data_IF_869707633794
#
_entry.id   IF_869707633794
#
_cell.length_a   1.000
_cell.length_b   1.000
_cell.length_c   1.000
_cell.angle_alpha   90.00
_cell.angle_beta   90.00
_cell.angle_gamma   90.00
#
_symmetry.space_group_name_H-M   'P 1'
#
loop_
_entity.id
_entity.type
_entity.pdbx_description
1 polymer ?
#
# COMPACT_ATOMS: atom_id res chain seq x y z
N UNK A 1 -4.62 -11.83 -22.05
CA UNK A 1 -4.82 -10.89 -21.25
C UNK A 1 -4.30 -9.37 -21.97
N UNK A 2 -5.33 -8.66 -22.38
CA UNK A 2 -5.28 -7.70 -22.96
C UNK A 2 -4.11 -6.91 -22.81
N UNK A 3 -3.96 -6.62 -24.23
CA UNK A 3 -2.49 -6.42 -24.75
C UNK A 3 -2.32 -4.90 -24.61
N UNK A 4 -1.13 -4.22 -23.88
CA UNK A 4 -1.01 -2.48 -23.54
C UNK A 4 -0.58 -1.89 -24.45
N UNK A 5 -1.43 -0.39 -24.96
CA UNK A 5 -1.67 0.42 -25.90
C UNK A 5 -0.06 1.44 -25.57
N UNK A 6 -0.09 1.56 -24.18
CA UNK A 6 1.45 2.21 -23.58
C UNK A 6 2.18 1.34 -22.30
N UNK A 7 3.21 0.87 -22.71
CA UNK A 7 3.86 -0.05 -22.17
C UNK A 7 5.48 0.99 -21.22
N UNK A 8 5.41 1.93 -21.52
CA UNK A 8 6.59 2.84 -21.44
C UNK A 8 6.96 3.12 -20.00
N UNK A 9 6.19 2.73 -19.11
CA UNK A 9 6.68 2.82 -17.55
C UNK A 9 6.96 1.07 -17.11
N UNK A 10 6.77 0.17 -18.01
CA UNK A 10 6.89 -1.32 -17.43
C UNK A 10 8.36 -1.21 -18.34
N UNK A 11 8.40 -0.99 -19.33
CA UNK A 11 9.69 -1.11 -20.70
C UNK A 11 10.85 0.24 -19.60
N UNK A 12 10.76 0.81 -18.61
CA UNK A 12 11.80 1.47 -18.34
C UNK A 12 12.20 0.77 -16.99
N UNK A 13 11.00 0.09 -16.28
CA UNK A 13 11.17 -0.49 -14.81
C UNK A 13 12.60 -1.78 -15.61
N UNK A 14 12.18 -2.48 -16.88
CA UNK A 14 13.28 -3.48 -17.30
C UNK A 14 14.36 -2.71 -17.61
N UNK A 15 14.35 -1.59 -17.72
CA UNK A 15 15.86 -0.99 -18.38
C UNK A 15 15.52 -0.84 -19.99
N UNK A 16 14.62 -1.22 -20.51
CA UNK A 16 14.30 -1.10 -21.90
C UNK A 16 14.18 0.25 -22.27
N UNK A 17 14.87 0.43 -23.45
CA UNK A 17 14.37 1.91 -24.27
C UNK A 17 13.42 2.71 -24.30
N UNK A 18 12.98 3.65 -24.01
CA UNK A 18 11.68 4.43 -24.05
C UNK A 18 11.95 5.66 -24.80
N UNK A 19 10.87 5.89 -25.49
CA UNK A 19 11.23 7.66 -26.54
C UNK A 19 10.83 8.53 -25.72
N UNK A 20 10.56 8.58 -24.31
CA UNK A 20 10.56 9.87 -22.88
C UNK A 20 10.38 9.56 -21.70
N UNK A 21 10.59 9.38 -20.50
CA UNK A 21 10.72 9.58 -19.08
C UNK A 21 9.10 8.99 -18.60
N UNK A 22 8.69 7.91 -18.66
CA UNK A 22 7.04 7.79 -18.36
C UNK A 22 6.87 7.99 -16.67
N UNK A 23 5.63 8.42 -16.61
CA UNK A 23 5.36 9.43 -16.02
C UNK A 23 3.75 8.92 -15.01
N UNK A 24 3.99 8.45 -13.51
CA UNK A 24 2.89 8.29 -12.95
C UNK A 24 2.96 9.34 -11.61
N UNK A 25 1.80 9.67 -10.99
CA UNK A 25 2.12 10.84 -10.17
C UNK A 25 1.76 10.22 -8.81
N UNK A 26 2.00 10.59 -7.57
CA UNK A 26 1.71 10.14 -5.97
C UNK A 26 0.32 10.85 -5.73
N UNK A 27 -0.79 10.02 -5.68
CA UNK A 27 -2.00 10.60 -5.47
C UNK A 27 -2.68 11.43 -6.07
N UNK A 28 -2.31 10.42 -7.67
CA UNK A 28 -2.80 10.83 -8.96
C UNK A 28 -4.46 11.03 -8.87
N UNK A 29 -4.72 10.17 -8.13
CA UNK A 29 -6.29 10.06 -7.61
C UNK A 29 -6.79 10.97 -6.23
N UNK A 30 -7.11 11.94 -6.28
CA UNK A 30 -7.07 12.45 -4.99
C UNK A 30 -8.07 14.36 -4.70
N UNK A 31 -8.38 14.86 -3.95
CA UNK A 31 -9.17 15.88 -3.34
C UNK A 31 -8.85 17.30 -4.20
N UNK A 32 -7.88 17.12 -5.17
CA UNK A 32 -7.96 18.46 -6.35
C UNK A 32 -8.60 18.00 -7.51
N UNK A 33 -8.96 16.82 -7.50
CA UNK A 33 -10.03 16.68 -8.75
C UNK A 33 -11.42 16.49 -7.91
N UNK A 34 -12.43 17.55 -8.77
CA UNK A 34 -13.63 17.66 -8.57
C UNK A 34 -14.71 16.26 -8.68
N UNK A 35 -14.45 15.69 -9.75
CA UNK A 35 -14.86 14.86 -9.94
C UNK A 35 -14.70 13.09 -8.77
N UNK A 36 -13.51 13.76 -8.27
CA UNK A 36 -12.92 12.57 -6.95
C UNK A 36 -13.68 13.38 -5.94
N UNK A 37 -14.29 14.22 -5.21
CA UNK A 37 -14.98 14.66 -4.42
C UNK A 37 -16.34 14.26 -4.24
N UNK A 38 -16.70 14.24 -5.68
CA UNK A 38 -18.33 13.73 -5.85
C UNK A 38 -18.23 12.44 -5.50
N UNK A 39 -17.38 11.39 -5.98
CA UNK A 39 -17.71 10.08 -6.36
C UNK A 39 -16.79 9.51 -4.50
N UNK A 40 -16.45 10.71 -3.72
CA UNK A 40 -15.74 10.26 -2.49
C UNK A 40 -17.14 10.65 -1.33
N UNK A 41 -18.05 11.49 -1.84
CA UNK A 41 -19.28 12.07 -1.24
C UNK A 41 -20.20 10.67 -1.36
N UNK A 42 -20.33 10.71 -2.49
CA UNK A 42 -21.22 9.44 -3.06
C UNK A 42 -21.25 8.09 -1.75
N UNK A 43 -19.78 7.84 -1.80
CA UNK A 43 -18.84 6.86 -1.00
C UNK A 43 -19.19 7.07 0.43
N UNK A 44 -19.79 8.29 1.25
CA UNK A 44 -19.75 7.90 2.01
C UNK A 44 -18.53 8.51 3.17
N UNK A 45 -17.80 7.65 3.34
CA UNK A 45 -16.69 7.51 4.01
C UNK A 45 -15.30 7.04 3.18
N UNK A 46 -14.22 7.23 3.98
CA UNK A 46 -12.53 6.72 2.81
C UNK A 46 -13.22 5.31 2.89
N UNK A 47 -13.40 4.62 3.54
CA UNK A 47 -12.75 2.75 3.98
C UNK A 47 -13.88 2.63 3.23
N UNK A 48 -15.40 3.23 2.61
CA UNK A 48 -16.58 2.93 2.20
C UNK A 48 -16.05 3.15 0.66
N UNK A 49 -15.56 3.85 0.39
CA UNK A 49 -14.74 4.13 -1.03
C UNK A 49 -13.64 2.83 -1.84
N UNK A 50 -12.86 2.99 -0.40
CA UNK A 50 -11.58 1.71 -0.94
C UNK A 50 -12.42 0.47 -1.14
N UNK A 51 -13.14 0.12 0.00
CA UNK A 51 -14.16 -1.53 -0.25
C UNK A 51 -15.16 -1.73 -1.02
N UNK A 52 -15.55 -0.46 -2.12
CA UNK A 52 -16.42 -0.73 -3.21
C UNK A 52 -15.15 -0.94 -4.53
N UNK A 53 -15.27 -1.76 -5.07
CA UNK A 53 -14.41 -2.20 -6.69
C UNK A 53 -14.75 -1.38 -7.20
N UNK A 54 -16.00 -0.88 -7.68
CA UNK A 54 -16.29 -0.11 -8.79
C UNK A 54 -16.36 1.28 -8.78
N UNK A 55 -16.13 2.08 -7.31
CA UNK A 55 -15.60 3.53 -7.06
C UNK A 55 -14.18 3.28 -6.79
N UNK A 56 -13.70 2.46 -6.42
CA UNK A 56 -12.26 2.29 -6.21
C UNK A 56 -11.98 2.54 -7.94
N UNK A 57 -12.05 1.54 -8.93
CA UNK A 57 -11.58 1.60 -10.57
C UNK A 57 -11.90 3.15 -10.63
N UNK A 58 -13.50 3.47 -10.33
CA UNK A 58 -14.01 4.98 -10.83
C UNK A 58 -13.02 6.21 -10.83
N UNK A 59 -12.34 6.46 -9.36
CA UNK A 59 -11.35 7.24 -8.86
C UNK A 59 -10.00 6.75 -9.43
N UNK A 60 -9.63 5.71 -9.86
CA UNK A 60 -8.17 5.27 -10.15
C UNK A 60 -8.43 5.96 -11.93
N UNK A 61 -9.38 6.00 -12.88
CA UNK A 61 -9.26 6.34 -13.69
C UNK A 61 -9.57 7.94 -14.08
N UNK A 62 -10.10 8.33 -13.21
CA UNK A 62 -10.51 10.03 -13.55
C UNK A 62 -8.61 10.79 -13.80
N UNK A 63 -7.90 10.55 -13.04
CA UNK A 63 -6.83 11.48 -13.41
C UNK A 63 -6.51 10.89 -14.62
N UNK A 64 -6.53 9.87 -15.16
CA UNK A 64 -6.39 9.46 -16.54
C UNK A 64 -6.65 9.89 -17.73
N UNK A 65 -8.20 9.95 -17.69
CA UNK A 65 -9.05 11.19 -18.49
C UNK A 65 -8.49 12.50 -18.40
N UNK A 66 -7.71 12.88 -17.75
CA UNK A 66 -7.63 14.72 -17.46
C UNK A 66 -5.92 14.73 -17.68
N UNK A 67 -5.23 13.26 -17.12
CA UNK A 67 -3.71 13.88 -17.88
C UNK A 67 -3.21 12.86 -18.44
N UNK A 68 -1.93 12.90 -19.55
CA UNK A 68 -1.42 11.63 -20.09
C UNK A 68 -0.30 10.92 -19.16
N UNK A 69 -1.06 10.27 -18.20
CA UNK A 69 -0.02 9.50 -17.36
C UNK A 69 0.27 7.79 -17.96
N UNK A 70 1.26 7.71 -17.59
CA UNK A 70 1.85 6.36 -18.36
C UNK A 70 1.90 5.17 -17.20
N UNK A 71 1.16 5.48 -16.02
CA UNK A 71 0.29 4.48 -15.09
C UNK A 71 -0.43 4.70 -14.43
N UNK A 72 -1.38 3.53 -14.16
CA UNK A 72 -2.39 3.88 -13.11
C UNK A 72 -2.02 3.38 -11.85
N UNK A 73 -2.54 3.91 -10.71
CA UNK A 73 -2.34 3.29 -9.60
C UNK A 73 -3.22 2.86 -8.65
N UNK A 74 -3.69 1.54 -8.08
CA UNK A 74 -4.66 1.04 -7.66
C UNK A 74 -5.30 1.98 -6.43
N UNK A 75 -6.14 2.19 -6.28
CA UNK A 75 -6.84 3.56 -4.90
C UNK A 75 -7.21 2.20 -4.03
N UNK A 76 -6.56 2.73 -2.88
CA UNK A 76 -6.46 1.80 -1.40
C UNK A 76 -5.54 2.68 -0.61
N UNK A 77 -5.36 2.07 0.76
CA UNK A 77 -4.59 2.62 1.96
C UNK A 77 -3.41 1.49 1.98
N UNK A 78 -2.43 2.18 2.27
CA UNK A 78 -1.32 0.99 2.81
C UNK A 78 -1.65 0.76 4.09
N UNK A 79 -2.77 1.44 5.21
CA UNK A 79 -3.24 0.69 6.65
C UNK A 79 -4.02 -0.38 6.19
N UNK A 80 -4.32 -0.94 5.03
CA UNK A 80 -5.50 -2.16 4.94
C UNK A 80 -5.24 -3.46 5.73
N UNK A 81 -3.38 -3.74 5.38
CA UNK A 81 -3.15 -4.60 6.24
C UNK A 81 -3.46 -5.24 8.12
N UNK A 82 -3.02 -3.71 8.22
CA UNK A 82 -3.17 -3.71 9.75
C UNK A 82 -4.68 -3.52 10.15
N UNK A 83 -5.05 -3.54 9.42
CA UNK A 83 -7.02 -3.22 10.05
C UNK A 83 -7.00 -4.40 9.75
N UNK A 84 -7.01 -5.50 8.60
CA UNK A 84 -7.09 -6.84 8.67
C UNK A 84 -6.65 -7.74 9.48
N UNK A 85 -5.36 -6.64 10.35
CA UNK A 85 -4.69 -7.77 11.61
C UNK A 85 -5.54 -7.27 12.65
N UNK A 86 -6.59 -6.65 12.54
CA UNK A 86 -7.86 -6.77 14.31
C UNK A 86 -7.51 -5.52 14.75
N UNK A 87 -6.39 -4.35 14.07
CA UNK A 87 -6.29 -3.33 15.55
C UNK A 87 -7.36 -2.06 14.94
N UNK A 88 -8.22 -2.71 14.39
CA UNK A 88 -9.45 -1.51 14.01
C UNK A 88 -8.93 -0.15 13.54
N UNK A 89 -8.79 0.13 12.18
CA UNK A 89 -8.77 1.41 11.80
C UNK A 89 -10.04 2.03 11.11
N UNK A 90 -9.50 3.35 11.94
CA UNK A 90 -10.68 4.15 11.84
C UNK A 90 -9.99 5.90 11.38
N UNK A 91 -10.88 6.67 10.60
CA UNK A 91 -10.41 8.14 10.14
C UNK A 91 -11.20 9.05 10.74
N UNK A 92 -10.18 9.93 11.69
CA UNK A 92 -10.99 11.31 11.99
C UNK A 92 -10.34 12.29 11.35
N UNK A 93 -11.62 13.08 11.24
CA UNK A 93 -11.42 14.31 10.92
C UNK A 93 -10.47 15.33 11.22
N UNK A 94 -9.64 15.36 10.38
CA UNK A 94 -8.30 16.50 10.76
C UNK A 94 -6.95 15.76 11.07
N UNK A 95 -7.73 14.55 12.09
CA UNK A 95 -6.38 13.47 12.87
C UNK A 95 -5.15 12.59 11.72
N UNK A 96 -6.46 12.23 10.71
CA UNK A 96 -6.13 11.05 9.95
C UNK A 96 -6.44 10.02 10.65
N UNK A 97 -5.48 9.01 10.38
CA UNK A 97 -5.80 7.15 10.71
C UNK A 97 -5.41 7.16 12.13
N UNK A 98 -6.38 6.18 12.96
CA UNK A 98 -6.03 6.33 14.18
C UNK A 98 -6.78 4.27 14.29
N UNK A 99 -5.52 3.45 15.15
CA UNK A 99 -6.36 2.87 15.79
C UNK A 99 -6.42 2.04 16.84
N UNK A 100 -7.73 1.36 17.42
CA UNK A 100 -7.97 1.12 18.48
C UNK A 100 -7.48 0.88 19.26
N UNK A 101 -6.64 -0.52 18.64
CA UNK A 101 -6.06 -1.71 19.40
C UNK A 101 -4.57 -1.36 18.81
N UNK A 102 -3.47 -0.19 19.25
CA UNK A 102 -2.32 -0.24 18.98
C UNK A 102 -1.22 -1.30 19.58
N UNK A 103 0.13 -1.75 18.78
CA UNK A 103 0.98 -2.66 19.24
C UNK A 103 1.67 -2.04 20.88
N UNK A 104 1.62 -2.16 21.44
CA UNK A 104 2.45 -1.80 22.47
C UNK A 104 2.88 -2.84 23.25
N UNK A 105 3.15 -4.05 23.51
CA UNK A 105 4.38 -5.15 23.49
C UNK A 105 4.25 -6.47 22.56
N UNK A 106 5.16 -7.46 23.24
CA UNK A 106 4.95 -8.47 22.42
C UNK A 106 3.93 -9.49 22.86
N UNK A 107 3.41 -9.59 23.84
CA UNK A 107 2.15 -10.07 23.63
C UNK A 107 1.05 -9.51 22.71
N UNK A 108 0.72 -8.27 22.02
CA UNK A 108 -0.35 -7.60 20.86
C UNK A 108 0.70 -8.13 19.53
N UNK A 109 1.86 -8.50 19.57
CA UNK A 109 2.48 -8.84 18.45
C UNK A 109 2.52 -10.55 18.14
N UNK A 110 2.49 -11.21 19.29
CA UNK A 110 2.10 -12.77 18.98
C UNK A 110 0.74 -12.48 18.55
N UNK A 111 0.01 -12.16 19.32
CA UNK A 111 -2.05 -12.33 18.99
C UNK A 111 -2.21 -11.54 17.18
N UNK A 112 -1.62 -11.03 16.79
CA UNK A 112 -1.82 -10.77 15.17
C UNK A 112 -1.13 -12.04 14.88
N UNK A 113 -2.03 -12.29 13.50
CA UNK A 113 -2.12 -13.44 12.46
C UNK A 113 -1.23 -12.77 10.83
N UNK A 114 -1.53 -13.29 9.96
CA UNK A 114 -1.31 -13.24 9.00
C UNK A 114 -2.17 -12.85 8.05
N UNK A 115 -2.89 -12.15 7.77
CA UNK A 115 -3.94 -11.62 6.89
C UNK A 115 -4.46 -12.74 5.49
N UNK A 116 -5.57 -13.01 5.00
CA UNK A 116 -5.89 -13.90 3.64
C UNK A 116 -6.17 -12.67 3.40
N UNK A 117 -5.11 -12.84 2.11
CA UNK A 117 -5.63 -11.38 0.69
C UNK A 117 -6.47 -11.47 0.47
N UNK A 118 -7.22 -12.97 -0.33
CA UNK A 118 -8.28 -13.27 -1.21
C UNK A 118 -9.72 -13.78 0.40
N UNK A 119 -9.54 -13.26 1.56
CA UNK A 119 -10.75 -13.62 2.85
C UNK A 119 -10.70 -11.59 3.25
N UNK A 120 -9.78 -11.32 4.42
CA UNK A 120 -9.73 -9.74 4.59
C UNK A 120 -9.96 -8.73 3.61
N UNK A 121 -9.22 -9.30 3.45
CA UNK A 121 -8.68 -8.04 2.15
C UNK A 121 -9.07 -8.23 0.51
N UNK A 122 -10.06 -9.38 0.06
CA UNK A 122 -10.51 -9.43 -0.88
C UNK A 122 -10.69 -8.52 -1.56
N UNK A 123 -11.73 -7.25 -0.64
CA UNK A 123 -12.14 -6.14 -1.33
C UNK A 123 -11.39 -4.88 -2.22
N UNK A 124 -9.49 -5.24 -2.31
CA UNK A 124 -8.53 -4.63 -2.56
C UNK A 124 -8.41 -5.29 -3.78
N UNK A 125 -8.59 -6.98 -3.62
CA UNK A 125 -8.35 -7.64 -4.92
C UNK A 125 -9.40 -7.47 -5.91
N UNK A 126 -10.34 -7.38 -5.53
CA UNK A 126 -11.45 -6.88 -6.28
C UNK A 126 -11.39 -5.90 -7.30
N UNK A 127 -11.18 -4.72 -6.59
CA UNK A 127 -10.63 -3.54 -6.83
C UNK A 127 -9.47 -3.45 -7.96
N UNK A 128 -8.75 -4.82 -7.68
CA UNK A 128 -7.17 -4.35 -8.95
C UNK A 128 -8.16 -5.45 -9.84
N UNK A 129 -9.02 -6.05 -10.32
CA UNK A 129 -9.25 -7.32 -10.85
C UNK A 129 -10.12 -6.23 -11.66
N UNK A 130 -11.12 -5.64 -11.12
CA UNK A 130 -11.98 -3.92 -11.53
C UNK A 130 -10.99 -3.43 -12.71
N UNK A 131 -10.20 -2.60 -11.89
CA UNK A 131 -9.46 -1.82 -12.99
C UNK A 131 -8.72 -2.41 -13.70
N UNK A 132 -7.99 -3.58 -13.69
CA UNK A 132 -7.73 -4.06 -14.96
C UNK A 132 -9.03 -4.33 -15.93
N UNK A 133 -10.00 -4.57 -15.91
CA UNK A 133 -10.65 -4.52 -16.88
C UNK A 133 -11.23 -3.56 -16.96
N UNK A 134 -11.49 -2.36 -16.55
CA UNK A 134 -11.75 -0.98 -16.74
C UNK A 134 -10.87 -0.06 -17.84
N UNK A 135 -9.56 -0.30 -17.36
CA UNK A 135 -8.24 0.09 -18.01
C UNK A 135 -8.33 -0.54 -19.81
N UNK A 136 -8.79 -1.39 -20.09
CA UNK A 136 -8.72 -2.58 -21.50
C UNK A 136 -6.98 -1.83 -22.05
N UNK A 137 -6.34 -2.10 -21.43
CA UNK A 137 -4.90 -1.78 -21.82
C UNK A 137 -4.63 -0.90 -21.85
N UNK A 138 -5.32 0.11 -21.37
CA UNK A 138 -4.87 1.87 -21.89
C UNK A 138 -3.06 1.85 -21.52
N UNK A 139 -3.16 1.76 -20.20
CA UNK A 139 -1.74 1.83 -19.34
C UNK A 139 -1.43 0.90 -18.29
N UNK A 140 -0.15 0.23 -18.15
CA UNK A 140 -0.50 -0.71 -17.18
C UNK A 140 -0.91 -0.46 -15.04
N UNK A 141 -0.99 -0.66 -14.13
CA UNK A 141 -1.77 -0.55 -13.15
C UNK A 141 -0.24 -1.54 -12.49
N UNK A 142 -0.16 -0.27 -11.68
CA UNK A 142 0.53 -0.40 -10.10
C UNK A 142 -0.01 -1.00 -8.92
N UNK A 143 0.32 -1.67 -8.44
CA UNK A 143 -0.81 -2.06 -7.37
C UNK A 143 0.55 -1.70 -6.00
N UNK A 144 0.07 -1.47 -4.89
CA UNK A 144 1.26 -1.10 -3.93
C UNK A 144 0.86 -1.81 -2.30
N UNK A 145 1.78 -1.62 -1.56
CA UNK A 145 1.59 -1.90 -0.23
C UNK A 145 2.74 -0.87 0.62
N UNK A 146 2.31 -0.58 2.06
CA UNK A 146 3.37 -0.21 2.78
C UNK A 146 4.54 -0.59 3.45
N UNK A 147 5.53 0.14 3.54
CA UNK A 147 6.86 -0.86 4.13
C UNK A 147 6.61 -1.63 5.55
N UNK A 148 7.32 -2.82 5.98
CA UNK A 148 7.06 -3.31 7.09
C UNK A 148 7.24 -2.19 8.14
N UNK A 149 8.56 -1.54 8.27
CA UNK A 149 8.78 -0.02 8.98
C UNK A 149 7.80 0.95 9.34
N UNK A 150 7.01 1.08 8.11
CA UNK A 150 6.26 2.41 7.60
C UNK A 150 4.72 1.78 8.33
N UNK A 151 4.03 0.69 8.42
CA UNK A 151 3.22 -0.10 8.70
C UNK A 151 2.99 -0.33 10.17
N UNK A 152 4.68 -0.91 10.95
CA UNK A 152 4.88 -0.50 12.59
C UNK A 152 5.01 0.39 12.92
N UNK A 153 5.15 1.47 12.30
CA UNK A 153 4.93 3.32 13.05
C UNK A 153 3.54 3.26 13.13
N UNK A 154 2.82 3.24 12.12
CA UNK A 154 1.63 3.41 12.52
C UNK A 154 0.73 2.68 13.28
N UNK A 155 0.91 1.49 13.70
CA UNK A 155 0.49 0.27 14.74
C UNK A 155 1.00 0.38 15.75
N UNK A 156 1.78 1.41 15.99
CA UNK A 156 2.72 1.09 17.07
C UNK A 156 2.47 2.50 17.84
N UNK A 157 2.75 3.49 16.82
CA UNK A 157 2.14 4.96 17.67
C UNK A 157 0.93 4.76 17.91
N UNK A 158 -0.16 4.00 17.36
CA UNK A 158 -1.76 4.16 17.03
C UNK A 158 -2.61 4.99 16.00
N UNK A 159 -2.03 6.05 15.69
CA UNK A 159 -1.60 7.39 15.19
C UNK A 159 -0.78 7.83 14.60
N UNK A 160 -1.27 8.79 13.10
CA UNK A 160 -0.13 10.11 12.97
C UNK A 160 0.82 10.56 14.09
N UNK A 161 1.91 10.09 13.85
CA UNK A 161 3.21 10.71 15.09
C UNK A 161 4.21 11.41 13.83
N UNK A 162 4.77 12.87 14.49
CA UNK A 162 6.04 13.61 13.89
C UNK A 162 6.63 13.23 14.79
N UNK A 163 7.20 12.71 16.17
CA UNK A 163 8.29 12.67 16.91
C UNK A 163 8.76 10.64 16.80
N UNK A 164 7.48 10.03 16.37
CA UNK A 164 7.80 8.57 16.68
C UNK A 164 8.26 7.94 17.37
N UNK A 165 8.22 8.15 19.11
CA UNK A 165 8.21 8.34 20.36
C UNK A 165 8.28 6.65 20.76
N UNK A 166 7.24 6.08 20.68
CA UNK A 166 6.47 4.84 21.14
C UNK A 166 7.20 3.79 20.22
N UNK A 167 7.86 3.49 18.55
CA UNK A 167 8.03 3.32 18.12
C UNK A 167 10.08 2.97 17.86
N UNK A 168 10.31 4.14 18.51
CA UNK A 168 11.65 4.51 18.48
C UNK A 168 12.01 3.85 20.16
N UNK A 169 11.52 4.10 21.35
CA UNK A 169 11.43 2.95 22.68
C UNK A 169 11.39 1.77 22.37
N UNK A 170 10.58 1.08 21.57
CA UNK A 170 10.43 0.00 20.93
C UNK A 170 11.31 -0.72 20.63
N UNK A 171 12.37 0.28 19.99
CA UNK A 171 13.56 0.27 18.71
C UNK A 171 14.73 0.11 19.45
N UNK A 172 14.81 0.82 20.70
CA UNK A 172 15.70 0.47 22.00
C UNK A 172 15.85 -0.07 23.20
N UNK A 173 14.56 -0.44 23.74
CA UNK A 173 14.42 -1.13 24.98
C UNK A 173 14.21 -2.83 24.28
N UNK A 174 13.28 -2.64 23.08
CA UNK A 174 12.70 -4.04 23.06
C UNK A 174 13.12 -4.28 21.76
N UNK A 175 14.52 -4.23 21.26
CA UNK A 175 14.51 -4.86 19.76
C UNK A 175 13.79 -5.99 18.95
N UNK A 176 14.12 -6.91 20.04
CA UNK A 176 13.43 -8.58 19.58
C UNK A 176 11.95 -8.35 18.89
N UNK A 177 11.00 -7.87 20.24
CA UNK A 177 9.82 -7.34 19.94
C UNK A 177 9.64 -6.65 19.00
N UNK A 178 9.98 -5.73 18.18
CA UNK A 178 10.03 -4.95 17.29
C UNK A 178 10.59 -5.51 15.51
N UNK A 179 11.11 -6.23 15.86
CA UNK A 179 11.65 -7.56 14.86
C UNK A 179 10.56 -8.71 14.36
N UNK A 180 10.32 -8.84 15.82
CA UNK A 180 9.34 -9.91 15.73
C UNK A 180 7.98 -9.39 14.70
N UNK A 181 7.44 -8.20 14.79
CA UNK A 181 6.33 -7.09 14.17
C UNK A 181 6.73 -6.73 12.61
N UNK A 182 8.07 -6.36 12.30
CA UNK A 182 8.55 -6.35 11.13
C UNK A 182 8.50 -7.59 10.15
N UNK A 183 9.07 -8.40 10.93
CA UNK A 183 8.95 -9.69 10.25
C UNK A 183 7.60 -10.64 9.76
N UNK A 184 6.74 -10.50 10.79
CA UNK A 184 5.21 -10.66 10.70
C UNK A 184 4.45 -9.63 9.45
N UNK A 185 4.90 -8.64 9.70
CA UNK A 185 4.46 -7.58 8.28
C UNK A 185 5.03 -7.98 6.91
N UNK A 186 6.24 -8.22 6.81
CA UNK A 186 7.03 -8.28 5.62
C UNK A 186 6.36 -9.77 5.05
N UNK A 187 5.83 -10.63 5.56
CA UNK A 187 5.53 -11.96 5.41
C UNK A 187 3.66 -11.46 4.82
N UNK A 188 3.54 -10.77 5.76
CA UNK A 188 1.59 -10.26 5.27
C UNK A 188 1.85 -9.20 3.97
N UNK A 189 2.84 -8.47 3.64
CA UNK A 189 2.91 -7.80 2.83
C UNK A 189 3.31 -8.56 1.36
N UNK A 190 4.54 -9.72 1.65
CA UNK A 190 4.61 -10.33 0.64
C UNK A 190 3.41 -11.15 0.20
N UNK A 191 2.21 -11.62 0.78
CA UNK A 191 0.79 -12.48 0.50
C UNK A 191 0.21 -11.23 0.00
N UNK A 192 0.40 -10.17 0.52
CA UNK A 192 -0.94 -9.24 -0.11
C UNK A 192 -0.24 -8.69 -1.69
N UNK A 193 0.80 -7.79 -1.80
CA UNK A 193 1.75 -8.16 -3.42
C UNK A 193 1.21 -8.81 -4.26
N UNK A 194 1.65 -10.02 -3.78
CA UNK A 194 1.49 -11.59 -4.56
C UNK A 194 0.54 -11.82 -5.38
N UNK A 195 -1.02 -11.60 -4.36
CA UNK A 195 -2.49 -11.11 -4.25
C UNK A 195 -2.54 -10.48 -5.40
N UNK A 196 -1.69 -8.86 -4.93
CA UNK A 196 -2.63 -8.42 -5.92
C UNK A 196 -1.84 -8.68 -7.57
N UNK A 197 -0.69 -9.37 -7.28
CA UNK A 197 0.11 -9.41 -8.74
C UNK A 197 -0.86 -10.73 -9.94
N UNK A 198 -1.55 -11.78 -8.48
CA UNK A 198 -2.32 -12.63 -9.55
C UNK A 198 -3.84 -12.13 -9.88
N UNK A 199 -3.94 -10.71 -8.96
CA UNK A 199 -5.24 -10.27 -9.51
C UNK A 199 -5.44 -9.40 -10.98
N UNK A 200 -4.37 -8.78 -11.52
CA UNK A 200 -3.68 -8.24 -12.68
C UNK A 200 -2.75 -7.09 -12.46
N UNK A 201 -2.12 -6.96 -11.06
CA UNK A 201 -1.04 -5.41 -10.82
C UNK A 201 0.05 -6.06 -11.59
N UNK A 202 0.29 -4.52 -12.71
CA UNK A 202 1.82 -5.35 -13.75
C UNK A 202 3.36 -4.96 -12.95
N UNK A 203 2.92 -3.97 -12.08
CA UNK A 203 4.09 -3.86 -11.72
C UNK A 203 3.86 -3.48 -9.91
N UNK A 204 4.43 -3.22 -8.66
CA UNK A 204 4.18 -3.67 -7.63
C UNK A 204 5.06 -2.36 -6.98
N UNK A 205 5.00 -1.95 -6.07
CA UNK A 205 5.35 -0.70 -5.20
C UNK A 205 5.20 -0.95 -3.67
N UNK A 206 6.42 -0.44 -2.96
CA UNK A 206 6.69 -0.35 -1.82
C UNK A 206 6.71 1.16 -0.99
N UNK A 207 5.90 1.36 -0.52
CA UNK A 207 5.90 3.05 0.10
C UNK A 207 6.96 2.94 1.07
N UNK A 208 7.90 3.25 1.39
CA UNK A 208 8.64 3.44 2.60
C UNK A 208 9.13 4.36 3.51
N UNK A 209 7.23 5.51 3.59
CA UNK A 209 7.30 6.69 3.91
C UNK A 209 7.67 7.61 5.19
N UNK A 210 7.77 6.20 6.04
CA UNK A 210 8.55 6.61 7.49
C UNK A 210 10.24 6.29 7.53
N UNK A 211 10.59 5.71 6.64
CA UNK A 211 12.62 4.92 6.37
C UNK A 211 12.84 6.76 6.66
N UNK A 212 12.80 7.31 6.02
CA UNK A 212 13.82 8.79 6.62
C UNK A 212 14.03 9.19 7.98
N UNK A 213 13.24 8.88 8.88
CA UNK A 213 13.58 8.85 10.52
C UNK A 213 14.25 8.49 10.84
N UNK A 214 14.77 6.82 10.42
CA UNK A 214 15.70 6.03 10.82
C UNK A 214 17.53 6.71 10.49
N UNK A 215 18.41 6.22 11.40
CA UNK A 215 19.49 6.62 11.06
C UNK A 215 20.12 5.91 10.18
N UNK A 216 21.16 5.71 8.87
CA UNK A 216 21.28 4.95 7.82
C UNK A 216 21.79 3.16 8.86
N UNK A 217 22.11 3.57 10.20
CA UNK A 217 22.27 2.07 11.19
C UNK A 217 20.68 1.18 10.67
N UNK A 218 20.07 2.01 11.72
CA UNK A 218 18.58 1.73 12.02
C UNK A 218 18.15 1.35 10.82
N UNK A 219 18.18 1.95 9.71
CA UNK A 219 17.17 2.00 8.35
C UNK A 219 18.10 0.37 8.00
N UNK A 220 19.41 0.07 8.06
CA UNK A 220 19.06 -1.37 7.87
C UNK A 220 18.82 -1.97 8.29
N UNK A 221 19.07 -2.17 9.61
CA UNK A 221 17.80 -3.28 10.75
C UNK A 221 16.57 -3.53 10.68
N UNK A 222 16.00 -1.63 10.39
CA UNK A 222 14.74 -2.09 10.55
C UNK A 222 13.54 -2.13 9.36
N UNK A 223 14.26 -1.86 8.46
CA UNK A 223 13.51 -1.01 7.13
C UNK A 223 14.31 -2.24 6.14
N UNK A 224 15.66 -1.98 5.62
CA UNK A 224 16.22 -2.62 3.91
C UNK A 224 15.62 -3.95 4.24
N UNK A 225 16.50 -4.91 5.41
CA UNK A 225 16.70 -6.31 5.63
C UNK A 225 15.17 -6.67 5.10
N UNK A 226 14.14 -6.34 5.42
CA UNK A 226 12.61 -6.83 5.44
C UNK A 226 12.63 -6.60 3.96
N UNK A 227 12.99 -5.07 3.36
CA UNK A 227 12.25 -4.83 2.20
C UNK A 227 13.11 -5.27 1.68
N UNK A 228 14.24 -6.67 1.13
CA UNK A 228 15.37 -7.42 0.84
C UNK A 228 13.93 -8.91 1.10
N UNK A 229 13.29 -8.94 2.11
CA UNK A 229 12.73 -10.20 2.31
C UNK A 229 11.68 -10.48 1.29
N UNK A 230 10.63 -8.73 1.32
CA UNK A 230 9.65 -8.86 0.86
C UNK A 230 9.78 -9.12 -1.12
N UNK A 231 11.33 -8.25 -1.67
CA UNK A 231 11.67 -8.95 -2.76
C UNK A 231 11.68 -9.83 -3.36
N UNK A 232 12.67 -10.06 -2.59
CA UNK A 232 12.89 -12.25 -2.80
C UNK A 232 11.86 -13.00 -2.88
N UNK A 233 10.76 -12.77 -1.97
CA UNK A 233 9.27 -13.15 -1.73
C UNK A 233 8.44 -13.13 -2.87
N UNK A 234 8.99 -12.21 -3.74
CA UNK A 234 7.73 -11.86 -4.53
C UNK A 234 7.60 -12.80 -5.82
N UNK A 235 6.76 -12.66 -6.31
CA UNK A 235 6.46 -14.07 -7.80
C UNK A 235 6.71 -13.19 -8.98
N UNK A 236 7.63 -13.30 -9.97
CA UNK A 236 8.11 -12.65 -10.85
C UNK A 236 7.34 -13.03 -12.05
N UNK A 237 6.79 -14.45 -12.28
CA UNK A 237 6.21 -15.00 -13.63
C UNK A 237 4.77 -14.84 -13.33
N UNK A 238 4.17 -14.04 -14.06
CA UNK A 238 2.76 -13.63 -14.73
C UNK A 238 2.42 -12.48 -15.55
#
# INVERSE_FOLDING_TARGET
MTELKNDRYLRALLKQPVDYTPVWMMRQAGRYLPEYKATRAQAGDFMSLCRNAELASEVTLQPLRRFPLDAAILFSDILTIPDAMGLGLRFETGEGPVFDKPITCKADVDKIGIPDPEGELQYVMNAVRQIRKDLQGEVPLIGFSGSPWTLATYMVEGSSSKAFTKIKKMMYAEPQTLHLLLDKLADSVIEYLNAQIKAGAQSVMVFDTWGGVLTPRDYNLFSLQYMHKIVDGLIREY
#
